data_IF_657731540562
#
_entry.id   IF_657731540562
#
_cell.length_a   1.000
_cell.length_b   1.000
_cell.length_c   1.000
_cell.angle_alpha   90.00
_cell.angle_beta   90.00
_cell.angle_gamma   90.00
#
_symmetry.space_group_name_H-M   'P 1'
#
loop_
_entity.id
_entity.type
_entity.pdbx_description
1 polymer ?
#
# COMPACT_ATOMS: atom_id res chain seq x y z
N UNK A 1 30.40 44.69 48.93
CA UNK A 1 30.25 43.42 49.38
C UNK A 1 29.86 42.52 48.21
N UNK A 2 30.26 41.62 47.25
CA UNK A 2 30.80 40.83 46.88
C UNK A 2 29.75 39.41 47.83
N UNK A 3 29.92 38.49 46.64
CA UNK A 3 29.42 36.82 46.64
C UNK A 3 28.54 36.48 45.92
N UNK A 4 29.09 36.47 44.02
CA UNK A 4 29.51 34.62 44.14
C UNK A 4 28.20 34.21 43.55
N UNK A 5 28.37 33.85 41.96
CA UNK A 5 28.86 32.92 41.43
C UNK A 5 28.57 31.36 41.52
N UNK A 6 27.67 30.72 40.62
CA UNK A 6 27.94 29.36 40.37
C UNK A 6 26.96 29.06 38.56
N UNK A 7 27.63 28.97 37.90
CA UNK A 7 27.46 29.15 36.78
C UNK A 7 27.31 27.45 35.86
N UNK A 8 26.51 26.20 35.69
CA UNK A 8 27.27 25.46 35.54
C UNK A 8 26.92 25.13 34.01
N UNK A 9 27.45 25.21 33.29
CA UNK A 9 27.83 24.93 31.68
C UNK A 9 27.69 23.15 31.72
N UNK A 10 26.91 22.11 31.60
CA UNK A 10 26.80 20.80 31.25
C UNK A 10 26.93 21.07 29.54
N UNK A 11 27.90 20.31 29.01
CA UNK A 11 28.53 20.60 27.41
C UNK A 11 28.18 18.39 27.81
N UNK A 12 27.47 17.86 26.91
CA UNK A 12 27.28 16.73 26.29
C UNK A 12 28.36 16.34 25.52
N UNK A 13 29.38 15.56 25.88
CA UNK A 13 29.91 15.32 25.33
C UNK A 13 29.84 14.19 24.21
N UNK A 14 30.38 13.99 22.70
CA UNK A 14 30.13 13.69 21.26
C UNK A 14 31.05 12.48 21.47
N UNK A 15 30.49 11.14 21.12
CA UNK A 15 31.29 10.12 21.55
C UNK A 15 32.56 9.89 20.06
N UNK A 16 33.66 9.39 19.80
CA UNK A 16 34.63 9.88 19.16
C UNK A 16 33.75 8.27 18.15
N UNK A 17 33.93 8.80 16.44
CA UNK A 17 33.96 7.83 15.80
C UNK A 17 35.19 6.85 15.55
N UNK A 18 35.21 5.10 16.00
CA UNK A 18 36.46 4.75 15.72
C UNK A 18 36.03 2.96 15.91
N UNK A 19 34.82 2.75 15.97
CA UNK A 19 34.43 1.36 16.46
C UNK A 19 33.10 0.26 15.72
N UNK A 20 32.75 1.06 14.72
CA UNK A 20 31.36 0.56 13.77
C UNK A 20 32.16 -0.26 12.47
N UNK A 21 32.86 -0.73 12.42
CA UNK A 21 33.74 -1.44 11.61
C UNK A 21 34.30 -2.68 11.68
N UNK A 22 33.24 -3.68 12.20
CA UNK A 22 33.77 -5.01 12.74
C UNK A 22 32.07 -5.32 12.21
N UNK A 23 31.07 -5.47 11.73
CA UNK A 23 30.00 -5.63 11.58
C UNK A 23 29.18 -5.50 10.17
N UNK A 24 29.89 -5.92 9.00
CA UNK A 24 29.41 -6.03 7.89
C UNK A 24 29.33 -7.66 7.77
N UNK A 25 29.17 -8.60 8.12
CA UNK A 25 28.99 -10.29 7.08
C UNK A 25 28.98 -10.24 5.97
N UNK A 26 29.71 -10.38 4.47
CA UNK A 26 29.21 -11.49 3.42
C UNK A 26 28.43 -12.30 3.76
N UNK A 27 27.33 -12.11 3.34
CA UNK A 27 27.19 -13.27 2.27
C UNK A 27 26.81 -13.30 0.67
N UNK A 28 27.72 -14.15 -0.33
CA UNK A 28 27.26 -14.17 -1.34
C UNK A 28 26.42 -15.64 -1.77
N UNK A 29 26.07 -15.24 -2.58
CA UNK A 29 25.56 -17.13 -3.54
C UNK A 29 24.33 -17.34 -3.46
N UNK A 30 23.70 -16.53 -4.81
CA UNK A 30 22.89 -17.44 -5.91
C UNK A 30 22.00 -18.78 -6.17
N UNK A 31 21.09 -18.24 -6.53
CA UNK A 31 20.55 -19.72 -7.36
C UNK A 31 19.93 -19.79 -8.46
N UNK A 32 20.91 -20.30 -9.10
CA UNK A 32 21.13 -20.75 -10.46
C UNK A 32 19.50 -21.82 -10.81
N UNK A 33 18.79 -20.78 -11.64
CA UNK A 33 17.60 -21.52 -12.43
C UNK A 33 17.79 -21.65 -13.69
N UNK A 34 18.20 -23.39 -14.03
CA UNK A 34 18.00 -23.79 -15.71
C UNK A 34 17.35 -23.13 -16.71
N UNK A 35 17.84 -22.72 -17.81
CA UNK A 35 16.90 -23.31 -19.14
C UNK A 35 17.64 -24.27 -19.86
N UNK A 36 16.86 -24.94 -20.46
CA UNK A 36 16.59 -26.26 -21.39
C UNK A 36 17.14 -25.70 -22.83
N UNK A 37 18.04 -26.52 -23.26
CA UNK A 37 18.27 -26.51 -24.65
C UNK A 37 17.72 -26.97 -25.41
N UNK A 38 17.25 -26.37 -26.31
CA UNK A 38 16.75 -26.96 -28.11
C UNK A 38 17.49 -26.10 -29.16
N UNK A 39 18.29 -27.17 -30.42
CA UNK A 39 18.42 -26.92 -31.43
C UNK A 39 17.73 -25.41 -32.14
N UNK A 40 18.39 -24.76 -33.27
CA UNK A 40 19.53 -24.63 -34.10
C UNK A 40 18.81 -25.04 -35.47
N UNK A 41 18.45 -23.86 -36.22
CA UNK A 41 18.56 -23.67 -37.90
C UNK A 41 19.15 -22.49 -38.54
N UNK A 42 19.64 -22.74 -38.99
CA UNK A 42 20.68 -21.52 -40.17
C UNK A 42 19.76 -20.90 -41.02
N UNK A 43 20.04 -19.97 -41.32
CA UNK A 43 20.15 -19.16 -42.55
C UNK A 43 18.90 -18.84 -43.50
N UNK A 44 18.59 -17.34 -44.05
CA UNK A 44 18.49 -17.15 -44.97
C UNK A 44 18.21 -15.86 -45.29
N UNK A 45 18.74 -14.76 -46.04
CA UNK A 45 19.03 -13.34 -46.02
C UNK A 45 17.84 -13.11 -46.87
N UNK A 46 17.03 -12.40 -47.42
CA UNK A 46 15.94 -11.51 -47.44
C UNK A 46 15.61 -9.97 -47.25
N UNK A 47 15.78 -8.92 -48.20
CA UNK A 47 15.25 -7.80 -47.59
C UNK A 47 13.88 -7.81 -47.79
N UNK A 48 13.08 -6.92 -47.20
CA UNK A 48 11.78 -6.62 -47.36
C UNK A 48 11.70 -5.07 -46.29
N UNK A 49 10.61 -4.27 -46.72
CA UNK A 49 9.97 -2.88 -46.61
C UNK A 49 9.67 -2.78 -45.24
N UNK A 50 9.68 -1.98 -44.43
CA UNK A 50 8.89 -1.08 -43.18
C UNK A 50 7.16 -1.63 -43.18
N UNK A 51 6.67 -2.56 -42.48
CA UNK A 51 5.15 -2.42 -41.77
C UNK A 51 5.49 -2.18 -40.00
N UNK A 52 4.47 -1.43 -39.85
CA UNK A 52 4.26 -0.63 -38.20
C UNK A 52 2.98 -1.39 -37.79
N UNK A 53 3.65 -2.63 -36.85
CA UNK A 53 2.88 -3.47 -36.01
C UNK A 53 3.87 -3.81 -34.70
N UNK A 54 4.79 -3.04 -34.42
CA UNK A 54 5.73 -3.18 -32.82
C UNK A 54 5.12 -2.86 -31.80
N UNK A 55 3.90 -3.15 -31.52
CA UNK A 55 3.06 -2.16 -30.16
C UNK A 55 2.45 -3.36 -29.37
N UNK A 56 2.68 -4.58 -29.62
CA UNK A 56 1.69 -5.63 -29.37
C UNK A 56 2.74 -7.15 -28.51
N UNK A 57 3.87 -7.14 -28.81
CA UNK A 57 4.92 -8.02 -28.59
C UNK A 57 5.58 -7.36 -27.67
N UNK A 58 5.79 -6.86 -26.86
CA UNK A 58 6.22 -6.09 -25.25
C UNK A 58 5.44 -6.35 -24.53
N UNK A 59 4.16 -6.20 -24.52
CA UNK A 59 2.85 -6.92 -23.30
C UNK A 59 2.81 -8.46 -22.97
N UNK A 60 3.97 -9.23 -24.14
CA UNK A 60 3.57 -10.84 -24.01
C UNK A 60 4.76 -11.36 -23.01
N UNK A 61 5.70 -10.52 -22.93
CA UNK A 61 7.06 -10.52 -21.80
C UNK A 61 7.40 -10.80 -20.67
N UNK A 62 6.28 -9.79 -20.30
CA UNK A 62 6.35 -9.27 -19.14
C UNK A 62 4.92 -9.96 -18.26
N UNK A 63 5.11 -11.42 -17.58
CA UNK A 63 3.62 -12.34 -17.24
C UNK A 63 2.45 -11.58 -17.18
N UNK A 64 1.65 -12.39 -17.65
CA UNK A 64 0.20 -11.68 -17.51
C UNK A 64 0.05 -11.06 -16.02
N UNK A 65 -0.34 -9.95 -15.86
CA UNK A 65 -0.65 -9.50 -14.42
C UNK A 65 -2.09 -10.46 -14.01
N UNK A 66 -1.91 -11.48 -12.90
CA UNK A 66 -3.22 -11.80 -12.31
C UNK A 66 -4.40 -10.52 -12.06
N UNK A 67 -5.63 -11.14 -12.54
CA UNK A 67 -6.51 -10.16 -12.97
C UNK A 67 -7.20 -10.27 -10.74
N UNK A 68 -6.67 -9.20 -10.25
CA UNK A 68 -7.17 -8.14 -8.70
C UNK A 68 -8.05 -8.63 -9.14
N UNK A 69 -9.31 -9.27 -8.43
CA UNK A 69 -9.98 -9.51 -8.20
C UNK A 69 -11.21 -8.46 -7.17
N UNK A 70 -10.78 -6.66 -7.74
CA UNK A 70 -11.59 -5.65 -7.16
C UNK A 70 -12.03 -4.67 -8.34
N UNK A 71 -12.87 -5.24 -8.78
CA UNK A 71 -14.13 -4.68 -9.50
C UNK A 71 -15.25 -4.68 -9.27
N UNK A 72 -15.41 -5.01 -7.72
CA UNK A 72 -16.46 -4.72 -7.19
C UNK A 72 -16.73 -3.49 -6.73
N UNK A 73 -16.73 -2.93 -7.12
CA UNK A 73 -17.06 -1.32 -6.90
C UNK A 73 -18.43 -1.41 -6.21
N UNK A 74 -18.07 -0.94 -5.05
CA UNK A 74 -19.71 -0.43 -4.22
C UNK A 74 -20.18 0.52 -4.86
N UNK A 75 -20.73 0.15 -5.48
CA UNK A 75 -21.89 1.14 -6.16
C UNK A 75 -22.65 1.83 -4.81
N UNK A 76 -22.13 3.07 -5.25
CA UNK A 76 -22.90 3.86 -3.99
C UNK A 76 -24.31 3.89 -3.91
N UNK A 77 -25.23 3.80 -2.68
CA UNK A 77 -26.38 3.51 -2.37
C UNK A 77 -27.36 4.84 -3.17
N UNK A 78 -26.87 5.73 -3.72
CA UNK A 78 -27.49 6.58 -4.55
C UNK A 78 -28.09 6.57 -5.82
N UNK A 79 -27.50 5.05 -6.22
CA UNK A 79 -28.23 4.32 -7.82
C UNK A 79 -29.19 3.69 -7.44
N UNK A 80 -29.62 2.90 -6.29
CA UNK A 80 -31.06 2.46 -5.78
C UNK A 80 -32.34 3.31 -6.54
N UNK A 81 -32.32 2.91 -7.69
CA UNK A 81 -33.17 3.76 -8.77
C UNK A 81 -34.81 3.28 -8.07
N UNK A 82 -35.22 4.72 -7.38
CA UNK A 82 -36.32 4.55 -6.56
C UNK A 82 -37.54 4.48 -7.77
N UNK A 83 -38.22 3.02 -7.32
CA UNK A 83 -39.57 2.58 -7.84
C UNK A 83 -40.26 3.53 -7.71
N UNK A 84 -40.72 4.29 -9.34
CA UNK A 84 -41.72 5.17 -9.84
C UNK A 84 -42.96 4.58 -8.67
N UNK A 85 -43.55 5.69 -8.05
CA UNK A 85 -44.57 5.62 -7.23
C UNK A 85 -45.34 6.53 -7.62
N UNK A 86 -46.94 6.30 -7.95
CA UNK A 86 -47.78 7.27 -8.83
C UNK A 86 -48.00 8.58 -8.11
N UNK A 87 -47.62 9.71 -8.67
CA UNK A 87 -47.84 11.23 -8.09
C UNK A 87 -49.27 10.90 -8.62
N UNK A 88 -49.92 11.34 -7.07
CA UNK A 88 -51.11 12.36 -6.98
C UNK A 88 -50.64 13.79 -6.75
N UNK A 89 -51.52 14.97 -7.18
CA UNK A 89 -51.31 16.24 -6.91
C UNK A 89 -51.84 16.40 -5.82
N UNK A 90 -50.76 17.50 -5.24
CA UNK A 90 -50.92 18.21 -3.92
C UNK A 90 -50.84 19.40 -4.51
N UNK A 91 -52.73 19.90 -4.75
CA UNK A 91 -53.14 21.50 -4.89
C UNK A 91 -54.33 21.95 -4.29
N UNK A 92 -53.91 22.79 -3.29
CA UNK A 92 -54.99 23.70 -2.75
C UNK A 92 -55.44 24.11 -1.15
N UNK A 93 -55.14 24.98 -0.84
CA UNK A 93 -55.29 25.34 0.29
C UNK A 93 -56.53 25.39 1.20
N UNK A 94 -56.54 25.17 2.21
CA UNK A 94 -57.96 25.89 2.99
C UNK A 94 -59.31 25.47 3.58
N UNK A 95 -58.85 24.99 4.98
CA UNK A 95 -60.22 24.56 5.76
C UNK A 95 -60.26 23.67 7.00
N UNK A 96 -60.32 24.56 8.12
CA UNK A 96 -60.90 24.34 9.53
C UNK A 96 -60.32 22.74 9.92
N UNK A 97 -59.82 22.85 11.16
CA UNK A 97 -59.28 21.85 12.18
C UNK A 97 -60.74 20.98 12.40
N UNK A 98 -60.97 19.74 11.71
CA UNK A 98 -61.85 19.02 12.05
C UNK A 98 -62.03 17.96 12.99
N UNK A 99 -62.66 17.75 14.02
CA UNK A 99 -62.86 16.70 14.85
C UNK A 99 -62.97 15.01 14.49
N UNK A 100 -62.32 14.60 13.58
CA UNK A 100 -62.52 13.51 13.06
C UNK A 100 -61.15 12.31 12.95
N UNK A 101 -59.64 13.15 13.27
CA UNK A 101 -58.63 12.34 13.18
C UNK A 101 -58.67 11.65 14.64
N UNK A 102 -59.31 11.48 15.51
CA UNK A 102 -59.05 10.77 16.83
C UNK A 102 -59.72 9.35 16.43
N UNK A 103 -61.02 9.32 15.73
CA UNK A 103 -61.78 8.12 15.15
C UNK A 103 -60.96 7.11 14.63
N UNK A 104 -59.72 7.47 13.88
CA UNK A 104 -59.24 6.28 13.29
C UNK A 104 -58.08 6.16 13.83
N UNK A 105 -57.60 6.46 14.81
CA UNK A 105 -56.58 5.90 15.94
C UNK A 105 -57.48 4.95 16.87
N UNK A 106 -58.01 5.29 17.05
CA UNK A 106 -59.01 4.24 17.63
C UNK A 106 -59.45 2.99 17.34
N UNK A 107 -60.07 3.15 15.64
CA UNK A 107 -60.30 1.81 15.42
C UNK A 107 -58.98 1.21 14.72
N UNK A 108 -57.75 2.14 14.64
CA UNK A 108 -56.19 0.94 14.79
C UNK A 108 -56.43 0.49 16.08
N UNK A 109 -56.56 0.83 16.89
CA UNK A 109 -56.08 0.08 18.23
C UNK A 109 -56.96 -1.06 18.52
N UNK A 110 -58.20 -0.40 17.90
CA UNK A 110 -59.75 -1.75 17.82
C UNK A 110 -59.59 -2.78 16.99
N UNK A 111 -59.03 -2.90 16.15
CA UNK A 111 -58.66 -3.70 15.10
C UNK A 111 -57.68 -4.46 15.42
N UNK A 112 -56.33 -4.21 16.51
CA UNK A 112 -55.72 -4.70 17.14
C UNK A 112 -56.16 -5.73 18.64
N UNK A 113 -57.45 -5.42 19.24
CA UNK A 113 -58.12 -5.75 19.85
C UNK A 113 -58.45 -6.73 19.52
N UNK A 114 -59.32 -6.67 18.11
CA UNK A 114 -60.27 -7.59 17.63
C UNK A 114 -60.35 -9.25 17.22
N UNK A 115 -58.98 -9.13 17.39
CA UNK A 115 -58.58 -10.49 16.46
C UNK A 115 -58.35 -11.42 17.81
N UNK A 116 -57.99 -11.15 18.48
CA UNK A 116 -57.38 -11.92 20.13
C UNK A 116 -59.04 -12.59 20.77
N UNK A 117 -60.03 -12.76 20.45
CA UNK A 117 -61.23 -12.41 21.01
C UNK A 117 -61.61 -14.50 20.79
N UNK A 118 -61.42 -14.62 19.97
CA UNK A 118 -61.70 -16.23 19.18
C UNK A 118 -60.07 -17.31 19.25
N UNK A 119 -59.04 -16.80 20.18
CA UNK A 119 -57.95 -17.38 20.75
C UNK A 119 -58.08 -17.65 22.23
N UNK A 120 -58.75 -16.74 22.78
CA UNK A 120 -58.86 -16.96 24.27
C UNK A 120 -59.33 -17.67 25.16
N UNK A 121 -60.21 -18.75 24.39
CA UNK A 121 -60.42 -19.91 24.93
C UNK A 121 -59.90 -21.18 24.94
N UNK A 122 -58.98 -21.32 24.04
CA UNK A 122 -57.99 -22.23 23.94
C UNK A 122 -56.38 -22.17 24.61
N UNK A 123 -56.11 -20.73 24.59
CA UNK A 123 -54.91 -20.00 25.21
C UNK A 123 -55.26 -20.26 26.52
N UNK A 124 -56.05 -20.43 27.72
CA UNK A 124 -56.23 -20.99 29.01
C UNK A 124 -55.57 -22.10 29.43
N UNK A 125 -54.83 -23.08 28.84
CA UNK A 125 -54.40 -24.16 29.01
C UNK A 125 -53.03 -23.94 28.30
N UNK A 126 -52.66 -22.80 27.91
CA UNK A 126 -50.88 -22.21 26.98
C UNK A 126 -49.92 -21.83 28.67
N UNK A 127 -49.19 -22.80 28.81
CA UNK A 127 -48.08 -22.93 29.80
C UNK A 127 -47.59 -21.43 29.33
N UNK A 128 -47.75 -19.93 30.44
CA UNK A 128 -47.04 -18.79 30.23
C UNK A 128 -45.62 -18.83 29.47
N UNK A 129 -45.00 -19.67 30.26
CA UNK A 129 -43.16 -20.02 29.87
C UNK A 129 -43.22 -20.38 28.88
N UNK A 130 -44.07 -20.89 28.20
CA UNK A 130 -43.61 -21.42 26.93
C UNK A 130 -44.05 -20.22 25.52
N UNK A 131 -44.72 -19.22 25.65
CA UNK A 131 -44.72 -17.77 25.13
C UNK A 131 -43.57 -16.99 25.03
N UNK A 132 -42.88 -17.07 26.35
CA UNK A 132 -41.93 -16.38 27.35
C UNK A 132 -40.84 -16.83 26.18
N UNK A 133 -40.59 -18.20 26.40
CA UNK A 133 -38.92 -18.87 25.85
C UNK A 133 -39.22 -18.20 24.10
N UNK A 134 -40.39 -18.52 23.63
CA UNK A 134 -40.57 -18.36 21.89
C UNK A 134 -39.99 -16.25 21.55
N UNK A 135 -40.13 -15.61 22.71
CA UNK A 135 -39.88 -14.41 22.83
C UNK A 135 -38.31 -14.45 23.16
N UNK A 136 -38.02 -15.26 24.08
CA UNK A 136 -36.55 -15.28 24.59
C UNK A 136 -35.72 -15.60 23.13
N UNK A 137 -36.34 -16.71 22.63
CA UNK A 137 -35.31 -17.26 21.42
C UNK A 137 -35.81 -15.98 20.02
N UNK A 138 -36.96 -15.23 19.72
CA UNK A 138 -37.05 -14.21 19.01
C UNK A 138 -35.43 -13.37 19.38
N UNK A 139 -35.02 -12.56 20.52
CA UNK A 139 -34.43 -11.89 20.88
C UNK A 139 -33.25 -11.98 20.91
N UNK A 140 -32.90 -13.64 21.06
CA UNK A 140 -31.85 -13.98 21.11
C UNK A 140 -30.80 -14.24 19.92
N UNK A 141 -32.00 -14.35 18.87
CA UNK A 141 -31.67 -14.29 17.35
C UNK A 141 -31.55 -13.01 17.03
N UNK A 142 -32.03 -11.78 16.81
CA UNK A 142 -31.60 -10.49 17.09
C UNK A 142 -30.67 -10.13 17.90
N UNK A 143 -30.02 -10.58 19.05
CA UNK A 143 -28.92 -10.16 19.30
C UNK A 143 -28.32 -11.17 19.12
N UNK A 144 -28.00 -12.18 18.27
CA UNK A 144 -26.82 -12.68 17.74
C UNK A 144 -26.48 -12.40 15.99
N UNK A 145 -27.74 -11.79 15.28
CA UNK A 145 -27.73 -11.19 14.20
C UNK A 145 -26.83 -9.47 14.49
N UNK A 146 -27.06 -8.92 15.56
CA UNK A 146 -26.28 -7.83 15.87
C UNK A 146 -24.88 -8.07 16.34
N UNK A 147 -24.75 -8.85 16.86
CA UNK A 147 -23.54 -9.46 17.30
C UNK A 147 -22.43 -9.77 16.03
N UNK A 148 -23.14 -10.44 14.97
CA UNK A 148 -22.74 -10.83 13.43
C UNK A 148 -22.56 -9.48 12.73
N UNK A 149 -23.17 -8.34 12.66
CA UNK A 149 -23.14 -7.11 12.03
C UNK A 149 -21.82 -6.62 12.96
N UNK A 150 -21.69 -6.24 14.37
CA UNK A 150 -20.65 -5.79 14.84
C UNK A 150 -19.17 -6.60 14.23
N UNK A 151 -19.14 -7.92 14.47
CA UNK A 151 -18.62 -8.49 13.98
C UNK A 151 -17.63 -8.61 12.63
N UNK A 152 -18.41 -7.99 11.32
CA UNK A 152 -18.43 -7.80 10.21
C UNK A 152 -18.08 -6.29 9.96
N UNK A 153 -18.05 -5.48 10.89
CA UNK A 153 -17.84 -4.37 11.01
C UNK A 153 -16.79 -3.82 11.25
N UNK A 154 -15.93 -5.10 12.42
CA UNK A 154 -14.52 -5.04 12.96
C UNK A 154 -14.08 -5.64 12.42
N UNK A 155 -14.45 -6.55 10.80
CA UNK A 155 -13.49 -7.08 10.07
C UNK A 155 -13.23 -5.97 8.95
N UNK A 156 -13.76 -5.10 8.97
CA UNK A 156 -13.72 -4.31 7.75
C UNK A 156 -13.21 -2.53 8.83
N UNK A 157 -13.19 -3.09 9.63
CA UNK A 157 -11.84 -1.80 10.38
C UNK A 157 -10.25 -2.22 10.33
N UNK A 158 -10.25 -3.70 11.02
CA UNK A 158 -9.38 -4.19 10.98
C UNK A 158 -8.73 -4.41 9.20
N UNK A 159 -9.27 -4.24 8.39
CA UNK A 159 -8.71 -4.61 7.00
C UNK A 159 -8.32 -2.83 6.20
N UNK A 160 -9.00 -2.14 7.09
CA UNK A 160 -8.85 -0.26 6.97
C UNK A 160 -7.60 -0.08 7.61
N UNK A 161 -7.21 -0.66 8.74
CA UNK A 161 -6.16 -1.02 9.24
C UNK A 161 -5.01 -1.31 8.78
N UNK A 162 -4.98 -2.48 8.15
CA UNK A 162 -3.61 -2.87 7.30
C UNK A 162 -3.19 -2.11 5.90
N UNK A 163 -4.53 -1.47 5.80
CA UNK A 163 -4.47 -1.13 4.07
C UNK A 163 -3.71 0.10 4.71
N UNK A 164 -4.22 1.03 5.42
CA UNK A 164 -3.49 2.28 6.29
C UNK A 164 -2.63 1.80 6.59
N UNK A 165 -1.72 0.82 7.09
CA UNK A 165 -0.08 0.52 7.71
C UNK A 165 0.84 0.40 6.53
N UNK A 166 -0.18 -0.53 5.50
CA UNK A 166 1.17 -1.10 4.33
C UNK A 166 1.15 0.47 3.30
N UNK A 167 0.21 1.41 3.38
CA UNK A 167 0.53 2.74 2.34
C UNK A 167 1.28 3.80 3.11
N UNK A 168 1.07 3.38 4.68
CA UNK A 168 2.10 4.43 5.70
C UNK A 168 3.79 3.94 5.68
N UNK A 169 4.05 2.03 5.18
CA UNK A 169 5.21 2.12 5.57
C UNK A 169 5.88 2.30 4.44
N UNK A 170 5.40 1.79 3.13
CA UNK A 170 5.43 2.47 1.74
C UNK A 170 6.42 3.95 1.35
N UNK A 171 5.45 4.94 2.05
CA UNK A 171 5.66 6.12 2.28
C UNK A 171 6.34 6.52 3.02
N UNK A 172 6.80 5.91 3.83
CA UNK A 172 7.83 5.98 5.16
C UNK A 172 9.09 5.55 4.16
N UNK A 173 9.29 4.64 3.27
CA UNK A 173 10.50 4.21 2.85
C UNK A 173 10.95 5.10 1.12
N UNK A 174 9.71 5.97 1.26
CA UNK A 174 9.95 6.44 -0.26
C UNK A 174 10.33 8.07 -0.18
N UNK A 175 9.36 8.62 0.88
CA UNK A 175 9.54 9.88 1.37
C UNK A 175 10.79 10.68 1.52
N UNK A 176 12.12 9.66 2.43
CA UNK A 176 12.99 10.44 2.84
C UNK A 176 13.83 10.54 1.17
N UNK A 177 13.57 10.17 0.77
CA UNK A 177 14.80 9.89 -0.35
C UNK A 177 14.25 11.12 -1.58
N UNK A 178 12.63 11.76 -1.82
CA UNK A 178 12.83 12.94 -1.99
C UNK A 178 13.50 14.04 -1.95
N UNK A 179 14.10 14.06 -0.65
CA UNK A 179 14.52 15.17 0.36
C UNK A 179 15.68 15.96 -0.56
N UNK A 180 15.56 17.19 -1.06
CA UNK A 180 16.75 18.17 -1.49
C UNK A 180 16.41 17.61 -2.92
N UNK A 181 15.61 16.52 -3.46
CA UNK A 181 15.10 16.86 -5.69
C UNK A 181 13.45 17.53 -5.60
N UNK A 182 13.02 17.29 -4.49
CA UNK A 182 11.40 18.01 -5.00
C UNK A 182 11.79 19.06 -3.60
N UNK A 183 10.37 20.18 -3.58
CA UNK A 183 9.85 21.07 -2.60
C UNK A 183 9.96 20.40 -1.26
N UNK A 184 10.68 21.49 -0.01
CA UNK A 184 9.97 20.84 0.91
C UNK A 184 8.71 20.88 1.45
N UNK A 185 8.16 21.71 1.23
CA UNK A 185 6.39 22.15 1.56
C UNK A 185 5.99 20.66 0.88
N UNK A 186 5.38 20.75 0.08
CA UNK A 186 4.37 19.37 -0.22
C UNK A 186 5.47 18.20 0.32
N UNK A 187 6.44 17.88 0.51
CA UNK A 187 6.73 16.88 1.11
C UNK A 187 6.99 16.66 3.10
N UNK A 188 6.96 18.05 3.19
CA UNK A 188 6.80 17.76 4.55
C UNK A 188 5.23 17.53 5.01
N UNK A 189 4.39 18.32 4.33
CA UNK A 189 2.86 18.09 3.94
C UNK A 189 2.54 16.77 4.22
N UNK A 190 3.06 15.59 3.23
CA UNK A 190 2.93 14.26 3.10
C UNK A 190 3.31 13.91 4.05
N UNK A 191 4.90 13.77 4.88
CA UNK A 191 5.63 12.88 5.89
C UNK A 191 4.36 13.35 7.44
N UNK A 192 3.65 14.78 7.19
CA UNK A 192 3.01 15.17 8.48
C UNK A 192 1.24 14.16 8.13
N UNK A 193 1.00 14.05 6.92
CA UNK A 193 -0.26 12.88 6.91
C UNK A 193 -0.12 12.01 7.49
N UNK A 194 1.65 11.57 6.56
CA UNK A 194 1.87 10.40 6.80
C UNK A 194 1.85 9.72 8.89
N UNK A 195 2.36 10.76 9.42
CA UNK A 195 2.49 10.85 10.73
C UNK A 195 1.12 11.00 11.61
N UNK A 196 0.31 11.54 10.82
CA UNK A 196 -0.87 11.76 11.61
C UNK A 196 -1.86 10.30 11.27
N UNK A 197 -1.63 9.46 9.77
CA UNK A 197 -2.21 8.25 9.89
C UNK A 197 -1.82 7.51 11.00
N UNK A 198 -0.94 7.36 10.94
CA UNK A 198 0.19 6.06 12.10
C UNK A 198 -0.42 6.75 13.52
N UNK A 199 -0.38 7.43 14.10
CA UNK A 199 -0.74 8.09 15.18
C UNK A 199 -3.08 7.96 15.54
N UNK A 200 -3.39 7.60 14.53
CA UNK A 200 -4.74 7.66 14.34
C UNK A 200 -5.02 6.13 14.20
N UNK A 201 -4.33 5.39 13.56
CA UNK A 201 -4.25 4.18 13.32
C UNK A 201 -4.05 3.23 15.06
N UNK A 202 -2.72 3.92 15.58
CA UNK A 202 -2.20 3.91 17.16
C UNK A 202 -3.62 4.30 17.91
N UNK A 203 -4.10 4.82 17.85
CA UNK A 203 -4.98 5.21 18.94
C UNK A 203 -6.78 4.61 18.91
N UNK A 204 -6.79 3.62 17.63
CA UNK A 204 -7.82 3.10 17.44
C UNK A 204 -8.25 1.94 18.51
N UNK A 205 -9.33 1.93 19.59
CA UNK A 205 -9.85 1.35 20.34
C UNK A 205 -9.80 -0.36 19.90
N UNK A 206 -9.12 -1.38 20.60
CA UNK A 206 -9.72 -2.57 20.69
C UNK A 206 -11.51 -2.85 21.33
N UNK A 207 -11.78 -3.45 20.06
CA UNK A 207 -13.63 -3.28 20.38
C UNK A 207 -13.13 -5.00 20.57
N UNK A 208 -14.21 -5.35 21.75
CA UNK A 208 -14.09 -6.97 21.47
C UNK A 208 -15.56 -7.21 21.81
N UNK A 209 -16.11 -8.20 20.45
CA UNK A 209 -17.42 -8.31 20.11
C UNK A 209 -17.39 -9.78 21.33
N UNK A 210 -18.79 -9.45 22.01
CA UNK A 210 -19.25 -10.11 23.09
C UNK A 210 -19.89 -11.30 22.63
N UNK A 211 -19.29 -12.86 23.21
CA UNK A 211 -19.80 -14.21 22.71
C UNK A 211 -20.61 -14.40 23.53
N UNK A 212 -21.82 -14.00 23.39
CA UNK A 212 -23.40 -14.40 23.73
C UNK A 212 -23.54 -16.12 23.44
N UNK A 213 -23.28 -16.78 24.71
CA UNK A 213 -23.82 -18.02 25.31
C UNK A 213 -25.29 -17.81 26.01
N UNK A 214 -25.84 -18.45 25.84
CA UNK A 214 -27.20 -18.58 26.71
C UNK A 214 -27.25 -19.78 27.72
N UNK A 215 -26.85 -19.17 28.62
CA UNK A 215 -26.66 -19.85 30.36
C UNK A 215 -27.97 -21.00 30.59
N UNK A 216 -27.84 -22.25 31.51
CA UNK A 216 -29.25 -23.10 31.36
C UNK A 216 -30.29 -22.10 32.21
N UNK A 217 -31.08 -21.98 31.42
CA UNK A 217 -32.46 -21.73 31.94
C UNK A 217 -33.24 -22.85 31.94
N UNK A 218 -34.19 -22.78 33.56
CA UNK A 218 -35.44 -23.72 33.95
C UNK A 218 -36.66 -23.51 32.77
N UNK A 219 -36.96 -23.73 31.41
CA UNK A 219 -37.66 -23.10 30.38
C UNK A 219 -39.33 -23.24 31.29
N UNK A 220 -39.33 -24.18 32.23
CA UNK A 220 -41.09 -24.05 33.35
C UNK A 220 -40.80 -22.96 34.11
N UNK A 221 -39.86 -22.36 34.58
CA UNK A 221 -39.75 -21.58 36.04
C UNK A 221 -39.81 -19.95 34.51
N UNK A 222 -40.79 -19.26 34.47
CA UNK A 222 -41.45 -17.92 34.35
C UNK A 222 -40.13 -16.56 34.87
N UNK A 223 -39.48 -16.83 36.23
CA UNK A 223 -38.90 -16.23 37.02
C UNK A 223 -37.25 -16.45 36.06
N UNK A 224 -37.26 -17.81 36.00
CA UNK A 224 -35.89 -18.38 35.17
C UNK A 224 -35.45 -17.35 33.66
N UNK A 225 -36.74 -17.70 32.81
CA UNK A 225 -37.05 -17.10 31.81
C UNK A 225 -36.51 -15.57 31.68
N UNK A 226 -37.13 -14.89 32.67
CA UNK A 226 -37.27 -13.56 32.95
C UNK A 226 -35.85 -12.98 32.73
N UNK A 227 -35.43 -13.33 34.09
CA UNK A 227 -33.62 -13.63 34.01
C UNK A 227 -33.02 -13.68 32.93
N UNK A 228 -33.16 -14.30 31.63
CA UNK A 228 -32.27 -14.88 30.69
C UNK A 228 -32.71 -13.76 29.69
N UNK A 229 -34.53 -13.15 29.42
CA UNK A 229 -34.58 -12.00 29.02
C UNK A 229 -33.79 -10.82 29.53
N UNK A 230 -33.77 -10.41 30.46
CA UNK A 230 -33.10 -9.39 31.09
C UNK A 230 -31.83 -9.02 30.85
N UNK A 231 -30.95 -10.44 30.75
CA UNK A 231 -29.08 -10.34 30.15
C UNK A 231 -29.01 -10.37 28.47
N UNK A 232 -29.80 -10.86 27.72
CA UNK A 232 -30.06 -10.66 26.48
C UNK A 232 -30.61 -9.02 26.28
N UNK A 233 -31.24 -8.54 27.20
CA UNK A 233 -31.64 -7.12 27.10
C UNK A 233 -30.35 -5.88 27.14
N UNK A 234 -29.70 -6.20 28.81
CA UNK A 234 -28.77 -5.97 28.64
C UNK A 234 -27.67 -5.93 27.78
N UNK A 235 -27.20 -7.02 26.85
CA UNK A 235 -26.25 -7.11 26.01
C UNK A 235 -26.74 -6.51 24.85
N UNK A 236 -27.65 -6.71 24.39
CA UNK A 236 -28.22 -5.73 23.55
C UNK A 236 -28.02 -4.58 23.93
N UNK A 237 -28.57 -3.72 24.89
CA UNK A 237 -28.22 -2.62 24.96
C UNK A 237 -26.97 -1.66 25.00
N UNK A 238 -26.14 -2.45 24.89
CA UNK A 238 -24.56 -2.08 25.30
C UNK A 238 -23.79 -2.07 23.15
N UNK A 239 -24.21 -3.06 22.44
CA UNK A 239 -24.29 -2.99 21.10
C UNK A 239 -23.86 -2.15 20.20
N UNK A 240 -24.95 -1.02 20.26
CA UNK A 240 -25.09 0.49 20.03
C UNK A 240 -23.93 1.06 19.84
N UNK A 241 -23.42 1.20 21.17
CA UNK A 241 -22.10 1.91 21.50
C UNK A 241 -21.11 1.35 21.06
N UNK A 242 -20.67 -0.06 20.50
CA UNK A 242 -19.75 -0.78 20.03
C UNK A 242 -19.83 -0.36 18.91
N UNK A 243 -20.72 -0.89 18.13
CA UNK A 243 -21.11 -0.34 16.78
C UNK A 243 -20.84 0.90 16.52
N UNK A 244 -20.80 2.07 16.99
CA UNK A 244 -20.90 3.95 16.80
C UNK A 244 -19.07 3.74 17.29
N UNK A 245 -18.45 3.18 18.14
CA UNK A 245 -17.40 3.01 18.17
C UNK A 245 -16.54 2.52 16.95
N UNK A 246 -16.97 1.43 16.35
CA UNK A 246 -16.03 0.82 15.54
C UNK A 246 -16.25 1.64 14.20
N UNK A 247 -17.58 2.35 13.93
CA UNK A 247 -17.85 3.18 12.66
C UNK A 247 -16.82 4.73 12.83
N UNK A 248 -16.80 5.17 14.00
CA UNK A 248 -16.11 6.25 13.97
C UNK A 248 -14.70 6.13 14.00
N UNK A 249 -13.91 4.99 14.34
CA UNK A 249 -12.94 5.09 14.59
C UNK A 249 -12.39 4.36 12.88
N UNK A 250 -13.19 3.66 12.68
CA UNK A 250 -13.38 3.18 10.53
C UNK A 250 -13.05 4.57 9.90
N UNK A 251 -14.02 5.55 10.32
CA UNK A 251 -14.39 7.15 9.51
C UNK A 251 -12.89 7.67 9.77
N UNK A 252 -12.61 7.95 11.44
CA UNK A 252 -11.46 8.17 11.30
C UNK A 252 -9.80 7.76 10.53
N UNK A 253 -9.68 6.41 10.64
CA UNK A 253 -8.68 5.92 9.96
C UNK A 253 -8.89 6.16 8.29
N UNK A 254 -9.82 6.05 7.53
CA UNK A 254 -10.65 6.17 6.23
C UNK A 254 -9.94 7.91 5.68
N UNK A 255 -10.45 8.07 6.65
CA UNK A 255 -10.04 10.15 6.39
C UNK A 255 -8.65 10.55 6.35
N UNK A 256 -8.04 9.99 7.26
CA UNK A 256 -6.49 10.10 7.56
C UNK A 256 -5.34 9.74 6.38
N UNK A 257 -6.00 8.33 5.81
CA UNK A 257 -5.63 7.94 4.57
C UNK A 257 -6.40 8.37 3.85
N UNK A 258 -6.98 8.82 3.25
CA UNK A 258 -7.41 9.87 2.36
C UNK A 258 -6.66 11.11 2.17
N UNK A 259 -6.59 11.77 3.27
CA UNK A 259 -5.54 13.06 3.57
C UNK A 259 -4.04 12.73 3.06
N UNK A 260 -3.57 11.73 3.47
CA UNK A 260 -2.53 10.97 3.23
C UNK A 260 -2.47 11.04 1.49
N UNK A 261 -3.37 10.28 0.84
CA UNK A 261 -3.21 10.10 -0.40
C UNK A 261 -3.26 11.46 -1.31
N UNK A 262 -4.34 12.10 -0.56
CA UNK A 262 -4.04 13.87 -1.38
C UNK A 262 -2.62 14.49 -0.96
N UNK A 263 -2.33 14.25 -0.23
CA UNK A 263 -0.89 14.95 0.07
C UNK A 263 0.32 14.35 -0.95
N UNK A 264 0.15 13.17 -1.26
CA UNK A 264 0.98 12.24 -2.50
C UNK A 264 0.77 12.81 -3.64
N UNK A 265 -1.01 13.08 -4.05
CA UNK A 265 -1.07 13.48 -5.20
C UNK A 265 -0.53 15.07 -5.44
N UNK A 266 -0.58 16.33 -4.43
CA UNK A 266 0.40 17.30 -4.44
C UNK A 266 1.87 16.95 -4.32
N UNK A 267 1.91 16.36 -3.84
CA UNK A 267 3.65 15.63 -3.92
C UNK A 267 3.82 15.56 -5.28
N UNK A 268 3.33 14.57 -6.18
CA UNK A 268 3.18 14.26 -7.36
C UNK A 268 3.66 15.64 -7.98
N UNK A 269 2.80 16.33 -8.22
CA UNK A 269 2.69 17.63 -8.80
C UNK A 269 3.85 18.68 -8.85
N UNK A 270 4.27 18.37 -7.49
CA UNK A 270 6.02 18.97 -7.31
C UNK A 270 6.76 18.30 -7.85
N UNK A 271 6.90 17.17 -7.76
CA UNK A 271 7.83 16.03 -8.51
C UNK A 271 7.62 16.85 -10.40
N UNK A 272 6.50 16.96 -10.89
CA UNK A 272 6.50 17.17 -12.13
C UNK A 272 7.40 18.67 -12.27
N UNK A 273 7.27 19.77 -11.24
CA UNK A 273 8.14 21.04 -11.74
C UNK A 273 9.63 20.79 -10.86
N UNK A 274 10.36 20.42 -9.93
CA UNK A 274 11.50 19.92 -9.87
C UNK A 274 12.09 19.26 -11.15
N UNK A 275 11.56 18.26 -11.64
CA UNK A 275 11.71 17.42 -12.71
C UNK A 275 12.48 18.38 -13.73
N UNK A 276 11.45 19.26 -13.84
CA UNK A 276 11.52 20.25 -15.35
C UNK A 276 13.01 21.12 -15.18
N UNK A 277 12.76 21.64 -13.83
CA UNK A 277 14.25 22.23 -13.44
C UNK A 277 15.47 21.32 -12.96
N UNK A 278 15.70 20.10 -13.04
CA UNK A 278 16.70 19.06 -12.70
C UNK A 278 16.79 18.92 -14.57
N UNK A 279 15.82 18.65 -15.07
CA UNK A 279 16.65 18.28 -16.91
C UNK A 279 17.16 19.85 -17.59
N UNK A 280 16.82 20.71 -17.04
CA UNK A 280 16.85 21.99 -17.10
C UNK A 280 18.49 22.69 -16.67
N UNK A 281 18.84 21.84 -15.58
CA UNK A 281 20.34 22.18 -15.05
C UNK A 281 21.32 21.12 -14.87
N UNK A 282 20.99 19.98 -15.59
CA UNK A 282 21.78 18.83 -15.62
C UNK A 282 22.18 18.75 -17.31
N UNK A 283 21.97 19.84 -17.98
CA UNK A 283 22.00 20.08 -19.48
C UNK A 283 23.03 18.97 -20.47
N UNK A 284 24.34 18.62 -19.56
CA UNK A 284 25.46 18.19 -20.63
C UNK A 284 25.15 16.84 -20.39
N UNK A 285 24.06 16.24 -19.28
CA UNK A 285 23.75 14.91 -20.00
C UNK A 285 23.17 14.67 -20.58
N UNK A 286 23.42 13.37 -21.69
CA UNK A 286 22.72 12.89 -22.56
C UNK A 286 21.27 12.66 -22.49
N UNK A 287 20.41 12.72 -23.55
CA UNK A 287 19.03 12.90 -24.32
C UNK A 287 18.31 11.91 -22.87
N UNK A 288 19.41 10.45 -23.37
CA UNK A 288 18.56 9.36 -22.61
C UNK A 288 17.76 9.69 -21.57
N UNK A 289 19.00 10.00 -20.52
CA UNK A 289 18.90 9.97 -18.98
C UNK A 289 17.65 11.39 -18.98
N UNK A 290 17.74 12.46 -19.73
CA UNK A 290 17.12 13.54 -19.61
C UNK A 290 14.99 12.88 -19.41
N UNK A 291 15.03 12.19 -20.93
CA UNK A 291 13.97 11.46 -20.58
C UNK A 291 13.45 10.33 -19.86
N UNK A 292 14.24 10.20 -19.12
CA UNK A 292 13.92 8.71 -18.23
C UNK A 292 13.49 9.46 -17.35
N UNK A 293 14.03 11.03 -17.06
CA UNK A 293 13.47 11.35 -15.79
C UNK A 293 11.62 11.81 -16.14
N UNK A 294 11.60 12.63 -17.45
CA UNK A 294 10.31 12.83 -17.75
C UNK A 294 9.42 11.44 -18.05
N UNK A 295 9.88 10.09 -18.22
CA UNK A 295 8.71 9.35 -18.34
C UNK A 295 8.82 8.93 -16.71
N UNK A 296 9.48 8.93 -15.96
CA UNK A 296 9.67 8.59 -14.65
C UNK A 296 8.56 9.44 -13.64
N UNK A 297 8.13 10.94 -14.36
CA UNK A 297 6.94 11.76 -14.03
C UNK A 297 6.14 11.44 -14.88
N UNK A 298 5.82 11.01 -16.01
CA UNK A 298 4.17 10.68 -16.33
C UNK A 298 3.81 9.17 -16.09
N UNK A 299 4.85 8.40 -15.75
CA UNK A 299 4.09 7.53 -14.63
C UNK A 299 3.72 7.41 -13.45
N UNK A 300 4.44 8.69 -12.56
CA UNK A 300 3.76 9.40 -11.31
C UNK A 300 2.25 9.53 -11.26
N UNK A 301 2.38 10.33 -12.80
CA UNK A 301 0.84 10.94 -12.54
C UNK A 301 0.00 9.52 -13.01
N UNK A 302 0.83 9.18 -13.91
CA UNK A 302 -0.38 7.71 -14.54
C UNK A 302 -0.97 6.90 -13.49
N UNK A 303 -0.12 6.55 -12.42
CA UNK A 303 -0.11 5.84 -11.56
C UNK A 303 -1.61 6.56 -10.25
N UNK A 304 -1.19 8.52 -10.04
CA UNK A 304 -2.12 8.81 -9.67
C UNK A 304 -3.61 8.85 -10.39
N UNK A 305 -3.63 8.77 -11.54
CA UNK A 305 -4.82 9.35 -12.31
C UNK A 305 -5.32 7.90 -12.17
N UNK A 306 -5.03 6.75 -12.41
CA UNK A 306 -5.96 5.43 -11.55
C UNK A 306 -5.95 5.23 -10.17
N UNK A 307 -5.70 6.02 -9.15
CA UNK A 307 -6.02 6.01 -7.95
C UNK A 307 -4.84 5.34 -7.09
N UNK A 308 -3.61 4.92 -7.83
CA UNK A 308 -2.39 4.70 -6.90
C UNK A 308 -1.97 5.51 -6.05
N UNK A 309 -1.41 5.53 -5.24
CA UNK A 309 -0.42 6.44 -4.46
C UNK A 309 0.59 7.11 -5.24
N UNK A 310 1.36 6.19 -6.43
CA UNK A 310 2.29 6.79 -6.93
C UNK A 310 3.71 6.59 -6.54
N UNK A 311 4.02 5.67 -5.45
CA UNK A 311 5.15 5.87 -4.39
C UNK A 311 6.47 4.79 -4.62
N UNK A 312 5.82 3.91 -5.91
CA UNK A 312 6.74 2.75 -6.66
C UNK A 312 7.04 3.42 -7.52
N UNK A 313 6.62 4.44 -8.41
CA UNK A 313 6.97 5.35 -9.39
C UNK A 313 7.68 6.52 -9.08
N UNK A 314 7.30 7.06 -7.74
CA UNK A 314 8.15 8.21 -7.03
C UNK A 314 9.78 7.67 -6.72
N UNK A 315 9.88 6.25 -5.94
CA UNK A 315 10.97 6.05 -5.98
C UNK A 315 11.97 5.86 -7.04
N UNK A 316 10.94 5.14 -8.86
CA UNK A 316 11.84 5.50 -10.32
C UNK A 316 12.10 6.69 -9.95
N UNK A 317 11.70 8.06 -10.19
CA UNK A 317 11.89 9.15 -10.04
C UNK A 317 13.02 9.30 -9.86
N UNK A 318 13.25 9.03 -7.94
CA UNK A 318 14.50 9.63 -7.43
C UNK A 318 15.70 8.94 -8.08
N UNK A 319 15.54 7.51 -8.45
CA UNK A 319 16.67 6.97 -8.93
C UNK A 319 16.91 7.28 -11.16
N UNK A 320 16.23 8.24 -11.21
CA UNK A 320 16.37 8.51 -12.88
C UNK A 320 17.42 9.84 -12.67
N UNK A 321 16.71 10.63 -11.53
CA UNK A 321 17.68 12.18 -11.32
C UNK A 321 18.96 11.64 -10.75
N UNK A 322 19.24 10.68 -9.76
CA UNK A 322 20.53 10.26 -9.97
C UNK A 322 21.11 9.41 -10.95
N UNK A 323 20.73 8.78 -11.73
CA UNK A 323 21.35 8.81 -12.56
C UNK A 323 21.84 9.92 -13.77
N UNK A 324 20.47 10.95 -14.03
CA UNK A 324 20.81 12.15 -14.40
C UNK A 324 21.68 12.59 -14.13
N UNK A 325 21.68 12.66 -13.01
CA UNK A 325 23.19 14.33 -12.43
C UNK A 325 24.67 13.59 -12.08
N UNK A 326 24.70 11.82 -12.14
CA UNK A 326 26.08 11.22 -12.01
C UNK A 326 26.09 10.99 -14.03
N UNK A 327 25.68 10.85 -14.68
CA UNK A 327 26.11 11.16 -16.04
C UNK A 327 26.38 12.57 -16.59
N UNK A 328 25.63 13.71 -15.83
CA UNK A 328 25.94 15.43 -16.34
C UNK A 328 27.42 15.18 -15.51
N UNK A 329 27.84 14.81 -13.89
CA UNK A 329 29.07 15.31 -13.44
C UNK A 329 30.11 14.23 -14.62
N UNK A 330 29.74 13.15 -14.81
CA UNK A 330 30.74 12.28 -15.41
C UNK A 330 31.17 12.50 -17.00
N UNK A 331 30.19 13.53 -17.89
CA UNK A 331 30.48 14.75 -19.08
C UNK A 331 30.58 16.06 -18.77
N UNK A 332 30.97 16.72 -17.26
CA UNK A 332 31.58 17.61 -17.22
C UNK A 332 33.27 17.39 -17.21
N UNK A 333 33.26 16.54 -16.22
CA UNK A 333 34.55 15.90 -15.89
C UNK A 333 35.90 15.72 -17.31
N UNK A 334 34.77 14.64 -18.01
CA UNK A 334 35.78 14.23 -19.93
C UNK A 334 35.37 15.74 -20.43
N UNK A 335 34.96 16.88 -20.05
CA UNK A 335 35.22 18.35 -20.92
C UNK A 335 36.20 19.17 -20.28
N UNK A 336 36.30 18.90 -18.69
CA UNK A 336 37.55 20.10 -17.95
C UNK A 336 38.59 18.89 -18.19
N UNK A 337 38.58 17.86 -18.42
CA UNK A 337 39.89 16.89 -18.62
C UNK A 337 40.13 17.07 -20.07
N UNK A 338 39.77 17.76 -20.67
CA UNK A 338 40.21 17.76 -22.49
C UNK A 338 41.13 18.89 -22.62
N UNK A 339 41.18 19.94 -21.69
CA UNK A 339 42.46 20.85 -21.81
C UNK A 339 43.79 20.22 -22.20
N UNK A 340 44.05 20.11 -23.16
CA UNK A 340 45.46 19.97 -23.72
C UNK A 340 46.19 20.66 -23.14
N UNK A 341 47.11 19.90 -22.75
CA UNK A 341 48.41 20.33 -21.49
C UNK A 341 49.26 20.88 -23.03
N UNK A 342 48.95 21.94 -23.42
CA UNK A 342 49.65 23.25 -24.24
C UNK A 342 51.47 22.69 -23.81
N UNK A 343 52.18 21.50 -24.54
CA UNK A 343 53.10 21.83 -24.37
C UNK A 343 54.36 22.95 -24.69
N UNK A 344 54.94 23.30 -23.90
CA UNK A 344 55.32 24.92 -24.87
C UNK A 344 56.88 24.31 -25.71
N UNK A 345 55.95 24.56 -27.13
CA UNK A 345 56.93 24.26 -28.16
C UNK A 345 58.45 25.30 -27.92
N UNK A 346 59.37 24.26 -27.07
CA UNK A 346 60.54 24.90 -27.80
C UNK A 346 61.16 23.95 -29.13
N UNK A 347 61.69 25.16 -29.82
CA UNK A 347 61.88 24.96 -31.21
C UNK A 347 63.24 24.20 -31.17
N UNK A 348 63.60 23.33 -32.29
CA UNK A 348 64.55 22.97 -32.65
C UNK A 348 64.29 22.45 -34.27
N UNK A 349 65.55 23.29 -35.17
CA UNK A 349 65.15 23.20 -36.96
C UNK A 349 65.62 21.49 -37.45
N UNK A 350 64.99 21.08 -38.58
CA UNK A 350 64.99 20.27 -39.09
C UNK A 350 66.55 19.81 -39.69
N UNK A 351 66.89 18.36 -40.09
CA UNK A 351 67.44 18.12 -41.83
C UNK A 351 67.07 17.14 -42.07
N UNK A 352 67.44 17.38 -43.20
CA UNK A 352 66.88 16.67 -44.46
C UNK A 352 67.05 14.98 -44.68
N UNK A 353 66.09 14.78 -46.03
CA UNK A 353 65.92 13.37 -46.48
C UNK A 353 67.40 13.29 -46.65
N UNK A 354 67.47 11.46 -46.98
CA UNK A 354 67.51 11.02 -48.61
C UNK A 354 66.52 9.57 -48.82
N UNK A 355 66.42 9.26 -49.91
CA UNK A 355 65.55 7.94 -50.21
C UNK A 355 66.62 6.86 -50.02
N UNK A 356 66.04 5.91 -50.20
CA UNK A 356 65.58 5.05 -50.99
C UNK A 356 64.89 3.24 -50.67
N UNK A 357 64.34 2.55 -51.89
CA UNK A 357 64.41 0.50 -51.77
C UNK A 357 63.89 0.21 -50.97
N UNK A 358 62.56 -0.17 -51.46
CA UNK A 358 62.55 -1.83 -51.55
C UNK A 358 62.52 -3.25 -50.74
N UNK A 359 61.42 -3.50 -50.16
CA UNK A 359 61.46 -4.87 -49.34
C UNK A 359 60.11 -5.53 -49.05
N UNK A 360 59.31 -6.71 -49.92
CA UNK A 360 58.56 -7.10 -49.59
C UNK A 360 58.78 -8.09 -48.98
N UNK A 361 57.81 -8.69 -47.73
CA UNK A 361 57.77 -9.61 -46.72
C UNK A 361 56.99 -9.62 -46.27
N UNK A 362 55.94 -10.84 -46.12
CA UNK A 362 54.42 -11.20 -45.51
C UNK A 362 55.18 -11.67 -44.36
N UNK A 363 54.32 -11.69 -43.35
CA UNK A 363 53.54 -12.64 -42.56
C UNK A 363 53.08 -11.83 -41.50
N UNK A 364 51.56 -13.13 -41.19
CA UNK A 364 50.20 -13.19 -40.68
C UNK A 364 50.76 -12.30 -38.94
N UNK A 365 49.32 -12.04 -38.45
CA UNK A 365 48.74 -11.52 -37.14
C UNK A 365 48.51 -12.84 -36.07
N UNK A 366 49.38 -13.35 -35.15
CA UNK A 366 48.80 -14.15 -34.25
C UNK A 366 48.01 -13.87 -33.42
N UNK A 367 47.08 -14.31 -33.19
CA UNK A 367 45.67 -14.64 -32.25
C UNK A 367 46.42 -14.76 -30.58
N UNK A 368 46.17 -14.04 -30.22
CA UNK A 368 46.28 -14.05 -28.02
C UNK A 368 45.01 -14.97 -27.81
N UNK A 369 45.61 -16.04 -27.56
CA UNK A 369 44.08 -17.37 -26.55
C UNK A 369 44.58 -16.83 -25.32
N UNK A 370 43.54 -16.82 -24.36
CA UNK A 370 43.82 -16.85 -22.99
C UNK A 370 44.18 -17.86 -22.28
N UNK A 371 44.55 -18.27 -21.55
CA UNK A 371 45.00 -20.04 -20.97
C UNK A 371 44.23 -20.04 -19.49
N UNK A 372 43.98 -21.70 -19.59
CA UNK A 372 42.76 -22.08 -18.89
C UNK A 372 43.54 -22.56 -17.85
N UNK A 373 43.51 -22.25 -16.65
CA UNK A 373 44.51 -23.78 -15.39
C UNK A 373 43.93 -24.74 -15.24
N UNK A 374 44.28 -25.77 -15.42
CA UNK A 374 44.34 -27.22 -14.94
C UNK A 374 43.72 -27.33 -13.40
N UNK A 375 42.32 -27.17 -13.10
CA UNK A 375 42.37 -27.77 -10.88
C UNK A 375 42.61 -29.32 -11.03
N UNK A 376 43.52 -29.62 -10.39
CA UNK A 376 44.04 -30.69 -10.08
C UNK A 376 42.89 -31.79 -8.93
N UNK A 377 42.34 -32.70 -9.31
CA UNK A 377 41.90 -33.96 -7.99
C UNK A 377 42.98 -34.41 -7.38
N UNK A 378 42.98 -34.76 -6.01
CA UNK A 378 42.58 -36.14 -6.09
C UNK A 378 41.61 -36.69 -4.43
N UNK A 379 40.89 -37.65 -4.58
CA UNK A 379 40.09 -38.91 -3.90
C UNK A 379 39.92 -38.36 -2.45
N UNK A 380 38.81 -39.10 -1.90
CA UNK A 380 37.98 -39.14 -1.06
C UNK A 380 38.30 -39.72 0.71
N UNK A 381 37.94 -39.76 1.63
CA UNK A 381 37.44 -40.26 2.67
C UNK A 381 36.07 -40.50 3.29
N UNK A 382 35.53 -41.34 3.35
CA UNK A 382 34.66 -41.76 4.51
C UNK A 382 34.00 -41.01 5.58
N UNK A 383 32.59 -41.37 5.26
CA UNK A 383 31.65 -41.17 6.62
C UNK A 383 31.71 -41.02 7.94
N UNK A 384 31.06 -40.12 8.49
CA UNK A 384 30.14 -39.90 9.86
C UNK A 384 28.94 -39.43 9.97
N UNK A 385 28.11 -40.72 10.07
CA UNK A 385 26.17 -39.74 10.69
C UNK A 385 26.67 -39.47 12.04
N UNK A 386 25.91 -38.11 12.39
CA UNK A 386 25.42 -38.53 13.56
C UNK A 386 23.55 -38.09 13.29
N UNK A 387 22.96 -38.91 14.10
CA UNK A 387 21.16 -39.19 14.30
C UNK A 387 20.50 -38.00 15.23
N UNK A 388 19.56 -37.76 14.84
CA UNK A 388 18.65 -36.42 15.56
C UNK A 388 17.95 -37.36 16.76
N UNK A 389 17.86 -36.37 17.69
CA UNK A 389 17.19 -37.08 19.11
C UNK A 389 17.44 -35.32 19.75
N UNK A 390 16.32 -35.13 20.54
CA UNK A 390 15.05 -35.67 21.08
C UNK A 390 14.91 -35.00 22.34
N UNK A 391 13.31 -34.28 21.99
CA UNK A 391 12.38 -33.89 22.83
C UNK A 391 13.08 -33.72 24.55
N UNK A 392 12.85 -32.61 25.04
CA UNK A 392 12.62 -32.90 26.65
C UNK A 392 12.33 -31.55 27.64
N UNK A 393 11.31 -31.38 27.35
CA UNK A 393 10.93 -30.24 28.86
C UNK A 393 10.18 -30.31 29.73
N UNK A 394 10.78 -29.93 31.25
CA UNK A 394 9.72 -29.82 32.20
C UNK A 394 9.00 -28.62 33.15
#
# INVERSE_FOLDING_TARGET
>A
MRGAAANTSDTPDTPSGSDLRALVGSGDSTRSVRPSSTAGLSDRGGRSTPSPKAGTELADLVGAAMPRSDDRGWMAPELAEAGRRPRFPRGGRGGSVGAFSIVVAIAAVAMLAGTTTFALVQRATANPAVEAMDGLREREAELRNEIKGLQTSSDLLTAVIEDAQAVSQSAAGVLPSLRGRVEDAPLDAADSARTTLDSTVASVPTVVVPDYQRGAVDEQSLQAVGHALDEVRRERDALPALIAQVRTSRSGVTSALDDLRARLRDLGASIETAAQSVVQSEDAAGESFRLAVIDAVSEVRAAQQTGSDGLTEMAAFVAAVDALTAENTRVLDQQSGRVPSRTPSVGTPSPTTPADSGGTGTTDPSTSAPTDPATAEPSPTSSSTPQPGDTATP
#
